data_IF_328341758764
#
_entry.id   IF_328341758764
#
_cell.length_a   1.000
_cell.length_b   1.000
_cell.length_c   1.000
_cell.angle_alpha   90.00
_cell.angle_beta   90.00
_cell.angle_gamma   90.00
#
_symmetry.space_group_name_H-M   'P 1'
#
loop_
_entity.id
_entity.type
_entity.pdbx_description
1 polymer ?
#
# COMPACT_ATOMS: atom_id res chain seq x y z
N UNK A 1 -8.98 23.61 6.09
CA UNK A 1 -7.90 23.16 5.39
C UNK A 1 -8.16 21.64 5.89
N UNK A 2 -7.80 20.70 4.13
CA UNK A 2 -8.56 18.98 4.47
C UNK A 2 -7.01 18.57 4.04
N UNK A 3 -6.37 17.62 4.85
CA UNK A 3 -5.37 16.59 4.53
C UNK A 3 -5.76 15.94 3.77
N UNK A 4 -6.49 15.64 2.71
CA UNK A 4 -6.46 14.83 1.53
C UNK A 4 -5.22 14.38 0.40
N UNK A 5 -5.09 13.74 -0.31
CA UNK A 5 -4.44 13.44 -1.86
C UNK A 5 -4.27 14.60 -2.55
N UNK A 6 -3.46 15.26 -2.76
CA UNK A 6 -3.25 15.82 -3.64
C UNK A 6 -2.93 17.66 -3.15
N UNK A 7 -3.12 17.85 -1.88
CA UNK A 7 -2.67 19.39 -1.58
C UNK A 7 -1.49 20.28 -1.75
N UNK A 8 -1.55 21.41 -1.70
CA UNK A 8 -0.47 22.27 -2.45
C UNK A 8 -1.11 23.31 -0.86
N UNK A 9 -0.06 24.13 -0.26
CA UNK A 9 -0.12 24.85 0.38
C UNK A 9 -1.16 25.76 -0.07
N UNK A 10 -2.12 26.51 0.65
CA UNK A 10 -3.02 27.63 0.14
C UNK A 10 -4.47 27.42 1.07
N UNK A 11 -4.78 28.40 1.12
CA UNK A 11 -6.44 28.55 1.79
C UNK A 11 -7.68 28.32 0.54
N UNK A 12 -8.10 26.82 0.38
CA UNK A 12 -8.99 26.03 0.54
C UNK A 12 -9.88 25.42 0.88
N UNK A 13 -11.12 25.85 1.08
CA UNK A 13 -12.37 25.65 1.83
C UNK A 13 -13.25 24.57 0.61
N UNK A 14 -12.36 23.28 1.17
CA UNK A 14 -12.83 22.52 0.45
C UNK A 14 -13.74 21.20 1.38
N UNK A 15 -14.60 20.98 1.07
CA UNK A 15 -15.58 19.92 1.67
C UNK A 15 -14.93 18.52 1.95
N UNK A 16 -14.88 18.21 3.17
CA UNK A 16 -14.47 16.80 3.41
C UNK A 16 -15.21 15.76 2.40
N UNK A 17 -16.99 15.74 2.24
CA UNK A 17 -17.64 15.09 2.18
C UNK A 17 -17.51 14.88 0.39
N UNK A 18 -17.61 15.72 0.03
CA UNK A 18 -17.59 15.98 -1.80
C UNK A 18 -15.95 15.73 -2.28
N UNK A 19 -15.29 15.81 -1.60
CA UNK A 19 -13.76 15.10 -1.65
C UNK A 19 -13.58 13.81 -1.47
N UNK A 20 -14.43 13.39 -0.71
CA UNK A 20 -14.44 11.42 -0.16
C UNK A 20 -15.82 11.10 -1.75
N UNK A 21 -16.83 12.01 -1.87
CA UNK A 21 -17.82 11.46 -3.45
C UNK A 21 -16.92 11.31 -4.77
N UNK A 22 -15.91 12.30 -4.92
CA UNK A 22 -14.84 12.34 -6.09
C UNK A 22 -14.57 11.58 -6.19
N UNK A 23 -13.65 11.09 -5.00
CA UNK A 23 -13.00 9.76 -5.19
C UNK A 23 -13.37 8.41 -5.49
N UNK A 24 -14.40 8.56 -5.04
CA UNK A 24 -15.51 6.86 -5.05
C UNK A 24 -15.62 7.35 -6.87
N UNK A 25 -16.46 8.11 -6.82
CA UNK A 25 -17.26 8.57 -7.86
C UNK A 25 -17.41 8.56 -9.44
N UNK A 26 -16.13 9.69 -9.27
CA UNK A 26 -15.44 10.41 -10.41
C UNK A 26 -14.16 9.23 -10.76
N UNK A 27 -13.16 9.20 -9.77
CA UNK A 27 -11.91 8.24 -9.87
C UNK A 27 -12.13 7.10 -9.68
N UNK A 28 -13.12 6.61 -9.28
CA UNK A 28 -13.60 4.94 -9.29
C UNK A 28 -12.54 4.51 -7.88
N UNK A 29 -12.13 5.05 -6.91
CA UNK A 29 -10.92 4.89 -5.94
C UNK A 29 -11.61 3.85 -4.47
N UNK A 30 -11.46 2.63 -4.78
CA UNK A 30 -12.25 1.49 -4.17
C UNK A 30 -11.02 1.46 -2.05
N UNK A 31 -9.67 1.64 -2.63
CA UNK A 31 -9.03 2.08 -1.62
C UNK A 31 -8.39 3.15 -0.92
N UNK A 32 -8.57 3.49 0.09
CA UNK A 32 -7.52 4.72 0.77
C UNK A 32 -6.61 4.50 1.84
N UNK A 33 -6.05 4.49 1.38
CA UNK A 33 -5.03 3.99 2.76
C UNK A 33 -4.23 5.52 3.16
N UNK A 34 -4.51 5.83 4.52
CA UNK A 34 -4.06 6.66 4.79
C UNK A 34 -2.67 7.03 5.81
N UNK A 35 -1.77 7.44 5.61
CA UNK A 35 -0.53 7.53 6.50
C UNK A 35 -0.18 8.49 7.71
N UNK A 36 -0.92 9.46 7.94
CA UNK A 36 -0.97 10.49 8.86
C UNK A 36 -1.27 9.47 10.39
N UNK A 37 -0.92 10.25 11.47
CA UNK A 37 -0.99 10.08 12.52
C UNK A 37 -2.26 10.93 12.63
N UNK A 38 -3.30 10.30 13.84
CA UNK A 38 -4.33 11.84 13.87
C UNK A 38 -3.79 12.80 14.65
N UNK A 39 -2.64 13.13 15.21
CA UNK A 39 -2.33 14.37 15.44
C UNK A 39 -2.01 15.20 14.15
N UNK A 40 -1.76 14.26 13.01
CA UNK A 40 -0.86 15.10 12.17
C UNK A 40 -2.58 15.75 11.31
N UNK A 41 -3.74 14.98 11.26
CA UNK A 41 -4.97 15.06 10.70
C UNK A 41 -5.73 16.37 12.07
N UNK A 42 -5.29 16.35 13.21
CA UNK A 42 -5.83 17.20 14.24
C UNK A 42 -5.69 18.63 13.30
N UNK A 43 -4.41 18.84 13.63
CA UNK A 43 -3.53 19.70 13.16
C UNK A 43 -3.52 20.23 11.64
N UNK A 44 -4.45 19.41 10.67
CA UNK A 44 -4.90 19.88 9.24
C UNK A 44 -6.28 20.26 9.25
N UNK A 45 -7.25 19.96 10.35
CA UNK A 45 -8.38 19.75 10.45
C UNK A 45 -9.28 18.73 10.07
N UNK A 46 -8.55 17.20 9.75
CA UNK A 46 -9.26 16.43 8.97
C UNK A 46 -9.33 14.87 9.75
N UNK A 47 -9.40 15.14 11.44
CA UNK A 47 -9.34 14.65 12.16
C UNK A 47 -10.95 13.52 11.94
N UNK A 48 -11.79 14.00 11.28
CA UNK A 48 -13.28 13.81 11.17
C UNK A 48 -13.27 12.64 9.39
N UNK A 49 -12.03 12.75 9.30
CA UNK A 49 -11.89 11.94 7.98
C UNK A 49 -12.64 10.47 7.49
N UNK A 50 -12.51 9.72 8.96
CA UNK A 50 -12.93 8.19 8.69
C UNK A 50 -14.41 8.73 9.33
N UNK A 51 -15.07 9.50 9.59
CA UNK A 51 -16.11 9.91 10.39
C UNK A 51 -16.83 10.05 8.95
N UNK A 52 -16.48 10.62 8.00
CA UNK A 52 -16.85 11.04 6.80
C UNK A 52 -16.75 9.78 5.74
N UNK A 53 -16.07 9.14 5.87
CA UNK A 53 -15.69 7.92 5.16
C UNK A 53 -17.22 6.90 5.35
N UNK A 54 -17.26 7.08 6.10
CA UNK A 54 -18.30 5.92 7.16
C UNK A 54 -20.01 6.97 6.67
N UNK A 55 -20.05 8.31 6.92
CA UNK A 55 -21.31 8.47 6.61
C UNK A 55 -21.63 8.38 4.73
N UNK A 56 -20.68 9.01 4.67
CA UNK A 56 -20.46 8.69 2.50
C UNK A 56 -20.81 7.01 2.70
N UNK A 57 -20.44 5.81 3.02
CA UNK A 57 -20.88 4.80 2.77
C UNK A 57 -22.22 4.48 3.31
N UNK A 58 -22.69 5.06 4.18
CA UNK A 58 -24.33 5.09 4.89
C UNK A 58 -25.20 5.88 3.84
N UNK A 59 -24.51 6.49 3.57
CA UNK A 59 -25.69 7.69 2.38
C UNK A 59 -25.64 6.96 1.13
N UNK A 60 -24.28 6.32 0.23
CA UNK A 60 -24.38 6.43 -1.00
C UNK A 60 -24.92 5.09 -1.59
N UNK A 61 -24.95 3.97 -0.45
CA UNK A 61 -24.34 2.44 -0.83
C UNK A 61 -23.50 1.87 -1.56
N UNK A 62 -22.64 3.10 -1.84
CA UNK A 62 -20.75 2.59 -1.79
C UNK A 62 -19.81 2.60 -1.24
N UNK A 63 -19.03 1.60 -1.27
CA UNK A 63 -18.04 1.27 0.07
C UNK A 63 -16.87 2.20 -0.52
N UNK A 64 -16.42 2.66 0.11
CA UNK A 64 -14.87 3.18 0.07
C UNK A 64 -13.97 2.75 0.95
N UNK A 65 -12.92 1.75 1.02
CA UNK A 65 -12.07 0.88 2.07
C UNK A 65 -11.29 1.61 2.53
N UNK A 66 -11.33 2.21 3.95
CA UNK A 66 -10.53 3.00 4.72
C UNK A 66 -8.97 2.35 5.42
N UNK A 67 -8.39 2.13 5.10
CA UNK A 67 -7.38 1.58 6.02
C UNK A 67 -5.87 2.63 6.24
N UNK A 68 -6.12 2.67 7.40
CA UNK A 68 -5.04 3.75 8.50
C UNK A 68 -3.70 3.05 8.95
N UNK A 69 -2.69 3.40 8.66
CA UNK A 69 -1.39 2.62 9.04
C UNK A 69 -0.40 4.49 9.22
N UNK A 70 -0.55 4.71 10.61
CA UNK A 70 0.24 5.79 10.65
C UNK A 70 1.66 5.69 11.00
N UNK A 71 2.55 6.91 10.19
CA UNK A 71 3.66 6.92 10.07
C UNK A 71 3.88 8.43 10.56
N UNK A 72 4.99 8.56 11.41
CA UNK A 72 5.29 10.03 11.56
C UNK A 72 5.84 10.61 10.27
N UNK A 73 5.50 12.06 10.23
CA UNK A 73 5.95 12.83 9.84
C UNK A 73 7.82 12.70 9.33
N UNK A 74 7.91 12.34 7.98
CA UNK A 74 9.99 11.96 7.68
C UNK A 74 10.26 10.65 7.90
N UNK A 75 9.50 10.04 9.31
CA UNK A 75 9.65 8.96 9.61
C UNK A 75 9.51 7.50 8.93
N UNK A 76 10.02 6.24 9.59
CA UNK A 76 9.77 5.35 8.73
C UNK A 76 9.07 4.22 9.51
N UNK A 77 8.25 3.41 9.00
CA UNK A 77 7.22 2.32 10.09
C UNK A 77 8.39 1.95 11.30
N UNK A 78 8.02 1.70 12.14
CA UNK A 78 8.36 1.22 13.88
C UNK A 78 8.69 0.15 13.78
N UNK A 79 7.94 -1.08 13.11
CA UNK A 79 8.01 -2.20 12.88
C UNK A 79 8.02 -3.04 11.68
N UNK A 80 8.87 -3.66 11.05
CA UNK A 80 9.12 -4.37 9.77
C UNK A 80 7.75 -5.46 9.96
N UNK A 81 7.74 -6.16 10.73
CA UNK A 81 6.15 -7.03 11.00
C UNK A 81 5.36 -6.33 11.00
N UNK A 82 4.69 -4.99 11.28
CA UNK A 82 3.61 -4.73 11.22
C UNK A 82 3.37 -4.41 10.07
N UNK A 83 4.43 -3.71 9.26
CA UNK A 83 4.25 -3.31 7.96
C UNK A 83 4.34 -4.22 6.96
N UNK A 84 4.82 -5.10 6.91
CA UNK A 84 4.59 -7.09 6.59
C UNK A 84 3.42 -7.62 6.60
N UNK A 85 2.39 -7.29 7.52
CA UNK A 85 1.49 -7.49 7.95
C UNK A 85 0.05 -6.31 7.41
N UNK A 86 0.72 -5.29 7.97
CA UNK A 86 0.04 -4.27 6.97
C UNK A 86 -0.23 -4.52 5.18
N UNK A 87 1.05 -4.45 4.48
CA UNK A 87 0.88 -4.37 3.30
C UNK A 87 0.18 -5.85 2.62
N UNK A 88 0.41 -7.08 3.75
CA UNK A 88 -0.41 -8.27 3.05
C UNK A 88 -2.34 -8.18 3.26
N UNK A 89 -2.84 -6.77 4.17
CA UNK A 89 -3.82 -6.52 4.30
C UNK A 89 -4.08 -5.93 3.60
N UNK A 90 -3.70 -4.97 2.49
CA UNK A 90 -3.56 -4.66 1.39
C UNK A 90 -4.20 -5.04 0.33
N UNK A 91 -2.96 -6.22 -0.10
CA UNK A 91 -2.79 -7.39 -0.71
C UNK A 91 -4.12 -8.06 -1.05
N UNK A 92 -4.82 -8.52 0.55
CA UNK A 92 -5.93 -9.27 0.28
C UNK A 92 -7.17 -8.44 -0.08
N UNK A 93 -7.08 -7.11 0.15
CA UNK A 93 -8.65 -6.33 -0.01
C UNK A 93 -8.53 -5.79 -1.25
N UNK A 94 -7.14 -5.77 -2.48
CA UNK A 94 -7.27 -5.76 -3.67
C UNK A 94 -7.68 -6.15 -4.33
N UNK A 95 -7.35 -7.66 -3.92
CA UNK A 95 -7.79 -9.43 -4.58
C UNK A 95 -9.31 -9.01 -4.61
N UNK A 96 -9.99 -9.26 -3.41
CA UNK A 96 -11.32 -9.32 -2.85
C UNK A 96 -12.07 -8.45 -3.83
N UNK A 97 -11.53 -6.95 -3.85
CA UNK A 97 -12.25 -6.08 -5.04
C UNK A 97 -12.02 -6.50 -6.02
N UNK A 98 -10.70 -6.94 -6.98
CA UNK A 98 -10.58 -7.18 -8.09
C UNK A 98 -11.25 -8.62 -8.54
N UNK A 99 -11.45 -9.54 -7.80
CA UNK A 99 -11.97 -10.80 -8.10
C UNK A 99 -13.97 -10.36 -7.90
N UNK A 100 -14.75 -9.23 -7.65
CA UNK A 100 -15.16 -8.82 -7.44
C UNK A 100 -15.97 -7.95 -8.85
N UNK A 101 -14.75 -7.23 -9.24
CA UNK A 101 -14.93 -6.07 -10.39
C UNK A 101 -13.99 -6.22 -11.61
N UNK A 102 -13.89 -7.62 -11.62
CA UNK A 102 -13.58 -8.03 -13.15
C UNK A 102 -11.84 -7.96 -12.77
N UNK A 103 -11.05 -7.73 -12.20
CA UNK A 103 -9.74 -7.12 -12.40
C UNK A 103 -9.08 -6.15 -11.87
N UNK A 104 -10.49 -4.92 -11.83
CA UNK A 104 -10.40 -3.82 -11.31
C UNK A 104 -10.61 -3.41 -10.44
N UNK A 105 -8.81 -2.54 -9.37
CA UNK A 105 -9.27 -1.79 -7.93
C UNK A 105 -8.37 -0.72 -8.16
N UNK A 106 -8.86 -0.20 -7.82
CA UNK A 106 -7.94 1.53 -7.84
C UNK A 106 -7.75 2.15 -6.25
N UNK A 107 -6.59 1.59 -5.84
CA UNK A 107 -5.89 2.09 -4.25
C UNK A 107 -5.33 3.46 -4.46
N UNK A 108 -5.82 4.80 -3.54
CA UNK A 108 -4.75 5.71 -3.41
C UNK A 108 -4.17 5.66 -1.72
N UNK A 109 -2.70 5.56 -1.80
CA UNK A 109 -2.10 5.45 -0.52
C UNK A 109 -1.52 7.31 -0.72
N UNK A 110 -1.82 7.93 0.59
CA UNK A 110 -1.63 9.25 0.72
C UNK A 110 -0.65 9.50 2.59
N UNK A 111 0.10 10.97 2.59
CA UNK A 111 0.18 11.05 3.92
C UNK A 111 0.35 12.54 3.22
N UNK A 112 0.94 13.73 3.66
CA UNK A 112 0.76 15.20 3.32
C UNK A 112 1.40 15.35 2.18
N UNK A 113 2.91 15.12 1.85
CA UNK A 113 3.25 15.67 0.42
C UNK A 113 2.50 14.25 -0.41
N UNK A 114 2.49 13.31 -0.39
CA UNK A 114 2.45 12.33 -1.37
C UNK A 114 4.02 11.51 -1.85
N UNK A 115 4.72 11.58 -1.17
CA UNK A 115 6.19 11.42 -1.81
C UNK A 115 6.92 10.51 -0.79
N UNK A 116 7.11 10.81 0.16
CA UNK A 116 8.21 10.14 1.32
C UNK A 116 7.28 8.70 1.71
N UNK A 117 6.59 9.13 2.57
CA UNK A 117 5.82 8.05 3.33
C UNK A 117 5.26 6.98 2.00
N UNK A 118 4.34 7.93 1.31
CA UNK A 118 3.60 7.50 0.41
C UNK A 118 4.66 6.28 -0.49
N UNK A 119 5.68 6.74 -0.89
CA UNK A 119 6.82 6.12 -1.44
C UNK A 119 7.30 4.74 -0.65
N UNK A 120 7.20 4.89 0.56
CA UNK A 120 7.93 3.60 1.39
C UNK A 120 6.34 2.24 1.13
N UNK A 121 5.20 2.75 0.86
CA UNK A 121 4.15 1.98 1.18
C UNK A 121 4.05 1.69 -0.39
N UNK A 122 4.44 2.31 -1.31
CA UNK A 122 4.25 2.13 -2.54
C UNK A 122 5.38 1.17 -3.17
N UNK A 123 6.62 1.51 -2.67
CA UNK A 123 7.89 0.78 -2.90
C UNK A 123 7.82 -1.06 -2.58
N UNK A 124 7.60 -1.09 -1.02
CA UNK A 124 7.13 -1.94 -0.19
C UNK A 124 6.34 -3.09 -0.78
N UNK A 125 5.19 -2.41 -1.21
CA UNK A 125 3.67 -3.10 -1.89
C UNK A 125 4.23 -3.61 -2.88
N UNK A 126 4.88 -3.01 -3.75
CA UNK A 126 5.53 -3.74 -4.83
C UNK A 126 6.14 -4.93 -4.84
N UNK A 127 7.09 -4.94 -4.36
CA UNK A 127 8.13 -5.36 -3.71
C UNK A 127 7.62 -6.97 -3.18
N UNK A 128 6.49 -7.05 -2.37
CA UNK A 128 6.00 -8.03 -1.88
C UNK A 128 4.95 -8.77 -2.67
N UNK A 129 3.89 -7.75 -3.82
CA UNK A 129 3.40 -8.35 -4.68
C UNK A 129 4.20 -9.15 -5.61
N UNK A 130 5.36 -8.42 -6.56
CA UNK A 130 6.39 -9.63 -7.28
C UNK A 130 6.63 -10.75 -6.53
N UNK A 131 6.91 -10.50 -5.02
CA UNK A 131 7.60 -11.68 -4.62
C UNK A 131 6.37 -12.85 -4.36
N UNK A 132 5.26 -12.23 -3.40
CA UNK A 132 3.55 -13.63 -3.72
C UNK A 132 3.56 -14.19 -5.12
N UNK A 133 3.55 -13.56 -5.90
CA UNK A 133 3.62 -14.15 -7.78
C UNK A 133 4.80 -14.48 -7.84
N UNK A 134 6.35 -14.56 -7.59
CA UNK A 134 7.34 -15.27 -8.06
C UNK A 134 7.63 -16.27 -7.47
N UNK A 135 6.50 -16.54 -6.10
CA UNK A 135 6.91 -17.89 -5.56
C UNK A 135 5.99 -18.48 -5.35
N UNK A 136 4.79 -18.28 -6.61
CA UNK A 136 3.25 -18.95 -6.13
C UNK A 136 2.59 -18.73 -4.89
N UNK A 137 3.07 -18.06 -4.20
CA UNK A 137 2.23 -17.56 -2.72
C UNK A 137 0.84 -16.50 -3.07
N UNK A 138 0.44 -17.36 -3.60
CA UNK A 138 -0.99 -16.80 -3.72
C UNK A 138 -1.95 -16.67 -2.47
N UNK A 139 -2.56 -16.03 -1.75
CA UNK A 139 -2.65 -15.88 -0.30
C UNK A 139 -4.03 -16.53 -0.06
N UNK A 140 -4.29 -17.62 -0.39
CA UNK A 140 -5.30 -18.97 0.08
C UNK A 140 -5.03 -19.71 1.56
N UNK A 141 -5.47 -19.44 2.34
CA UNK A 141 -5.56 -19.90 3.52
C UNK A 141 -5.39 -21.20 3.88
N UNK A 142 -5.19 -21.22 5.36
CA UNK A 142 -4.97 -22.46 6.05
C UNK A 142 -5.86 -24.05 6.20
N UNK A 143 -5.13 -24.88 5.74
CA UNK A 143 -5.53 -26.52 5.81
C UNK A 143 -6.14 -27.08 4.90
N UNK A 144 -5.01 -27.82 3.76
CA UNK A 144 -5.33 -28.95 3.04
C UNK A 144 -4.28 -30.03 3.42
N UNK A 145 -3.44 -30.31 4.68
CA UNK A 145 -2.14 -31.20 4.25
C UNK A 145 -2.75 -32.08 4.81
N UNK A 146 -3.59 -33.55 4.21
CA UNK A 146 -3.93 -34.62 4.38
C UNK A 146 -4.16 -35.42 2.87
N UNK A 147 -3.05 -36.32 2.87
CA UNK A 147 -2.68 -37.22 1.60
C UNK A 147 -2.65 -36.73 0.42
N UNK A 148 -0.75 -36.81 0.51
CA UNK A 148 -0.41 -37.44 -0.80
C UNK A 148 0.75 -37.61 -0.21
N UNK A 149 1.44 -39.60 -0.47
CA UNK A 149 1.92 -39.98 -0.66
C UNK A 149 3.54 -39.94 -0.30
N UNK A 150 4.41 -40.24 0.23
CA UNK A 150 6.24 -39.94 0.29
C UNK A 150 6.75 -40.68 -0.85
N UNK A 151 6.52 -40.53 -2.02
CA UNK A 151 7.29 -41.56 -2.71
C UNK A 151 7.78 -40.65 -4.55
N UNK A 152 7.38 -39.65 -4.37
CA UNK A 152 8.17 -38.86 -5.47
C UNK A 152 9.13 -37.29 -4.91
N UNK A 153 9.80 -37.72 -4.30
CA UNK A 153 10.75 -36.37 -3.47
C UNK A 153 12.31 -37.14 -4.18
N UNK A 154 11.98 -37.19 -5.46
CA UNK A 154 13.78 -37.41 -5.77
C UNK A 154 13.43 -36.53 -7.32
N UNK A 155 13.45 -35.62 -7.57
CA UNK A 155 13.72 -35.07 -8.65
C UNK A 155 13.36 -33.89 -9.23
N UNK A 156 13.81 -32.92 -9.63
CA UNK A 156 13.28 -31.36 -10.11
C UNK A 156 13.23 -29.99 -9.14
N UNK A 157 14.07 -30.16 -8.31
CA UNK A 157 14.58 -28.45 -7.94
C UNK A 157 15.14 -28.18 -8.89
N UNK A 158 15.31 -27.98 -9.84
CA UNK A 158 15.68 -26.75 -10.97
C UNK A 158 15.62 -25.54 -10.54
N UNK A 159 16.33 -24.98 -9.81
CA UNK A 159 16.29 -23.50 -8.70
C UNK A 159 16.36 -22.62 -10.44
N UNK A 160 14.99 -22.24 -11.03
CA UNK A 160 14.96 -20.86 -11.66
C UNK A 160 14.95 -19.86 -10.73
N UNK A 161 15.90 -19.35 -10.65
CA UNK A 161 16.14 -18.03 -10.05
C UNK A 161 15.44 -17.06 -10.51
N UNK A 162 14.14 -17.08 -10.09
CA UNK A 162 13.35 -15.65 -10.47
C UNK A 162 14.17 -14.03 -10.34
N UNK A 163 13.64 -13.88 -11.02
CA UNK A 163 14.53 -12.02 -11.26
C UNK A 163 13.71 -11.29 -10.55
N UNK A 164 14.06 -11.45 -9.14
CA UNK A 164 13.61 -10.49 -8.28
C UNK A 164 13.99 -8.80 -8.66
N UNK A 165 13.39 -7.79 -8.70
CA UNK A 165 13.67 -6.55 -9.45
C UNK A 165 14.03 -5.74 -8.00
N UNK A 166 15.50 -5.42 -8.48
CA UNK A 166 16.14 -4.76 -7.31
C UNK A 166 15.13 -3.28 -7.10
N UNK A 167 14.58 -2.91 -5.45
CA UNK A 167 14.16 -1.66 -4.93
C UNK A 167 14.68 -0.76 -5.87
N UNK A 168 16.02 -0.49 -5.92
CA UNK A 168 16.33 0.77 -6.74
C UNK A 168 15.40 1.32 -8.18
N UNK A 169 15.34 -0.01 -8.81
CA UNK A 169 14.47 0.03 -10.06
C UNK A 169 13.34 0.33 -9.84
N UNK A 170 12.77 -0.18 -9.04
CA UNK A 170 11.14 0.48 -7.89
C UNK A 170 11.06 1.51 -7.77
N UNK A 171 11.77 1.88 -6.59
CA UNK A 171 12.12 3.70 -6.86
C UNK A 171 12.51 4.57 -7.74
N UNK A 172 12.86 4.21 -8.87
CA UNK A 172 13.32 4.72 -10.23
C UNK A 172 12.19 4.70 -10.87
N UNK A 173 10.73 3.62 -11.18
CA UNK A 173 9.73 3.64 -11.59
C UNK A 173 8.98 4.22 -10.99
N UNK A 174 8.57 4.15 -9.64
CA UNK A 174 8.24 5.26 -9.03
C UNK A 174 8.46 7.06 -9.14
N UNK A 175 9.83 7.50 -9.21
CA UNK A 175 10.13 8.59 -9.70
C UNK A 175 9.87 9.17 -11.09
N UNK A 176 9.47 8.45 -11.58
CA UNK A 176 8.83 8.77 -13.24
C UNK A 176 7.69 8.97 -13.11
N UNK A 177 6.74 8.17 -12.30
CA UNK A 177 5.57 7.92 -12.66
C UNK A 177 4.95 8.72 -11.86
N UNK A 178 5.56 9.15 -10.89
CA UNK A 178 4.83 10.01 -9.60
C UNK A 178 5.54 11.54 -9.57
N UNK A 179 6.75 11.67 -9.52
CA UNK A 179 7.26 12.52 -8.97
C UNK A 179 9.18 11.93 -8.73
N UNK A 180 9.79 13.23 -8.98
CA UNK A 180 11.28 12.78 -9.34
C UNK A 180 11.58 12.76 -7.18
N UNK A 181 11.20 13.42 -6.78
CA UNK A 181 10.83 13.22 -5.53
C UNK A 181 11.17 12.10 -4.90
N UNK A 182 10.33 11.44 -4.99
CA UNK A 182 9.94 10.14 -4.14
C UNK A 182 10.96 9.22 -3.68
N UNK A 183 10.74 9.41 -2.43
CA UNK A 183 12.00 8.77 -1.63
C UNK A 183 13.33 9.29 -1.60
N UNK A 184 12.87 10.63 -1.54
CA UNK A 184 14.46 11.37 -1.78
C UNK A 184 15.23 11.47 -0.24
N UNK A 185 14.20 11.33 0.92
CA UNK A 185 14.79 11.30 2.23
C UNK A 185 15.74 9.72 2.27
N UNK A 186 17.31 9.58 3.10
CA UNK A 186 17.74 8.78 2.71
C UNK A 186 17.46 7.65 3.77
N UNK A 187 16.71 7.88 5.14
CA UNK A 187 16.19 7.18 6.15
C UNK A 187 15.34 6.19 5.11
N UNK A 188 14.53 7.18 4.90
CA UNK A 188 13.17 6.53 4.22
C UNK A 188 13.56 5.06 3.04
N UNK A 189 14.37 5.88 2.33
CA UNK A 189 15.10 5.05 1.16
C UNK A 189 16.01 3.84 1.86
N UNK A 190 16.43 3.88 2.78
CA UNK A 190 17.33 2.56 3.69
C UNK A 190 16.40 1.90 4.09
N UNK A 191 15.20 1.92 4.65
CA UNK A 191 13.55 1.31 5.32
C UNK A 191 13.29 0.19 4.15
N UNK A 192 13.44 0.91 2.83
CA UNK A 192 13.02 -0.24 1.73
C UNK A 192 14.01 -0.74 1.26
N UNK A 193 15.18 -0.97 1.76
CA UNK A 193 16.12 -1.62 0.97
C UNK A 193 16.36 -2.71 2.14
N UNK A 194 16.12 -2.43 2.97
CA UNK A 194 15.74 -3.21 4.56
C UNK A 194 14.91 -4.31 4.60
N UNK A 195 13.69 -3.74 3.93
CA UNK A 195 12.44 -4.53 3.86
C UNK A 195 12.86 -5.06 2.40
N UNK A 196 13.29 -5.31 1.01
CA UNK A 196 14.26 -6.15 0.55
C UNK A 196 14.95 -7.43 0.59
N UNK A 197 15.44 -7.15 1.84
CA UNK A 197 16.69 -8.22 2.44
C UNK A 197 15.72 -8.81 3.19
N UNK A 198 14.39 -8.61 3.70
CA UNK A 198 13.56 -10.15 4.67
C UNK A 198 13.31 -10.96 3.30
N UNK A 199 13.42 -10.72 2.09
CA UNK A 199 12.77 -11.69 0.77
C UNK A 199 13.92 -11.97 -0.35
N UNK A 200 14.82 -11.19 -0.23
CA UNK A 200 15.95 -11.95 -0.99
C UNK A 200 17.58 -11.16 -0.43
N UNK A 201 17.77 -11.65 1.07
CA UNK A 201 19.19 -11.32 1.54
C UNK A 201 20.55 -11.41 0.80
N UNK A 202 20.33 -12.32 -0.14
CA UNK A 202 21.54 -12.35 -0.94
C UNK A 202 22.02 -11.45 -2.28
N UNK A 203 21.02 -10.73 -2.02
CA UNK A 203 20.92 -9.23 -3.25
C UNK A 203 21.98 -8.11 -3.06
N UNK A 204 23.19 -8.40 -2.26
CA UNK A 204 23.88 -7.56 -2.21
C UNK A 204 24.78 -7.15 -2.88
#
# INVERSE_FOLDING_TARGET
MCGLPGRNEGKFDRDMYQDIHALVKEYKINVLVTLNTMEELYHRRSDHLFDTIKTFADDSEEELISLHFPIRDFGVPTSMMEMDRFLHSIILVIRKIAENQHGNCNLVIHCNGGIGRTGIISACLLLKLQWMMDNHLHPESPQLQSQQPQSLLSSQHKSSKAKFVPIQNIIDTLRVSRKPQMLRNPMQKFYCYCYQDLFAPWYK
#
